data_IF_840582204089
#
_entry.id   IF_840582204089
#
_cell.length_a   1.000
_cell.length_b   1.000
_cell.length_c   1.000
_cell.angle_alpha   90.00
_cell.angle_beta   90.00
_cell.angle_gamma   90.00
#
_symmetry.space_group_name_H-M   'P 1'
#
loop_
_entity.id
_entity.type
_entity.pdbx_description
1 polymer ?
#
# COMPACT_ATOMS: atom_id res chain seq x y z
N UNK A 1 -38.52 -0.67 -24.14
CA UNK A 1 -37.95 -1.26 -22.71
C UNK A 1 -36.46 -0.77 -22.50
N UNK A 2 -36.58 0.25 -22.25
CA UNK A 2 -34.84 0.62 -21.55
C UNK A 2 -34.92 0.46 -20.31
N UNK A 3 -34.33 -0.28 -19.58
CA UNK A 3 -33.81 -0.28 -18.55
C UNK A 3 -32.32 0.37 -18.41
N UNK A 4 -32.46 1.26 -18.02
CA UNK A 4 -31.09 2.27 -18.18
C UNK A 4 -30.51 1.99 -16.95
N UNK A 5 -28.80 1.73 -17.64
CA UNK A 5 -28.20 1.02 -16.19
C UNK A 5 -27.51 2.14 -15.24
N UNK A 6 -28.33 1.53 -14.21
CA UNK A 6 -28.20 2.33 -13.17
C UNK A 6 -27.09 2.52 -12.52
N UNK A 7 -25.58 1.48 -13.27
CA UNK A 7 -24.89 1.48 -12.41
C UNK A 7 -23.46 2.43 -13.40
N UNK A 8 -23.60 3.01 -14.58
CA UNK A 8 -22.96 4.10 -15.41
C UNK A 8 -23.13 5.28 -14.86
N UNK A 9 -21.61 5.85 -14.94
CA UNK A 9 -21.17 7.25 -15.03
C UNK A 9 -21.91 8.06 -15.67
N UNK A 10 -22.94 9.10 -15.11
CA UNK A 10 -23.70 10.49 -16.14
C UNK A 10 -22.81 11.14 -16.79
N UNK A 11 -21.40 10.87 -16.88
CA UNK A 11 -20.33 11.62 -17.38
C UNK A 11 -19.68 10.92 -18.55
N UNK A 12 -19.61 10.95 -19.69
CA UNK A 12 -19.19 10.11 -20.49
C UNK A 12 -17.58 9.68 -20.38
N UNK A 13 -17.12 10.55 -20.21
CA UNK A 13 -15.55 10.58 -19.88
C UNK A 13 -15.09 9.61 -19.04
N UNK A 14 -15.94 9.42 -18.23
CA UNK A 14 -15.86 8.82 -17.04
C UNK A 14 -16.14 6.92 -17.47
N UNK A 15 -16.93 7.28 -17.67
CA UNK A 15 -17.33 5.78 -18.63
C UNK A 15 -16.51 4.99 -19.69
N UNK A 16 -16.02 5.84 -20.64
CA UNK A 16 -14.40 5.48 -20.92
C UNK A 16 -13.46 4.94 -20.40
N UNK A 17 -13.35 5.30 -19.26
CA UNK A 17 -11.90 5.37 -18.63
C UNK A 17 -11.85 3.83 -17.40
N UNK A 18 -13.20 4.08 -17.09
CA UNK A 18 -13.48 3.13 -16.18
C UNK A 18 -14.46 1.98 -16.46
N UNK A 19 -14.82 0.94 -16.34
CA UNK A 19 -15.88 -0.20 -16.85
C UNK A 19 -16.90 -0.30 -15.80
N UNK A 20 -18.15 0.04 -15.99
CA UNK A 20 -18.74 -0.21 -14.59
C UNK A 20 -18.87 -1.55 -14.08
N UNK A 21 -18.64 -2.29 -14.14
CA UNK A 21 -18.70 -3.20 -13.89
C UNK A 21 -17.02 -3.88 -13.35
N UNK A 22 -17.15 -4.85 -12.62
CA UNK A 22 -15.92 -5.78 -11.67
C UNK A 22 -15.75 -7.01 -12.78
N UNK A 23 -14.56 -6.97 -12.87
CA UNK A 23 -14.24 -8.76 -13.25
C UNK A 23 -13.07 -9.66 -11.86
N UNK A 24 -14.12 -10.43 -11.16
CA UNK A 24 -13.64 -11.11 -10.29
C UNK A 24 -12.69 -12.11 -10.78
N UNK A 25 -12.13 -12.40 -12.05
CA UNK A 25 -11.16 -13.60 -12.86
C UNK A 25 -10.09 -12.87 -12.59
N UNK A 26 -10.01 -11.45 -12.43
CA UNK A 26 -8.52 -10.75 -12.88
C UNK A 26 -7.77 -11.38 -11.15
N UNK A 27 -6.65 -11.70 -11.22
CA UNK A 27 -5.68 -11.70 -10.09
C UNK A 27 -5.50 -10.46 -9.84
N UNK A 28 -5.19 -10.05 -8.27
CA UNK A 28 -5.35 -9.04 -7.40
C UNK A 28 -3.59 -9.41 -6.52
N UNK A 29 -3.57 -10.19 -5.68
CA UNK A 29 -2.40 -10.84 -4.62
C UNK A 29 -1.54 -11.46 -5.47
N UNK A 30 -1.02 -10.97 -6.98
CA UNK A 30 0.60 -12.00 -7.72
C UNK A 30 1.77 -11.39 -6.77
N UNK A 31 2.55 -12.23 -7.30
CA UNK A 31 4.30 -12.01 -6.67
C UNK A 31 4.58 -10.80 -6.90
N UNK A 32 4.37 -9.96 -7.99
CA UNK A 32 4.92 -8.48 -8.42
C UNK A 32 3.72 -7.49 -7.40
N UNK A 33 2.34 -7.70 -6.83
CA UNK A 33 1.94 -7.01 -6.14
C UNK A 33 2.40 -6.89 -4.75
N UNK A 34 3.04 -8.06 -3.77
CA UNK A 34 3.57 -8.09 -2.93
C UNK A 34 4.86 -7.85 -3.04
N UNK A 35 5.99 -8.03 -4.24
CA UNK A 35 7.37 -7.52 -4.10
C UNK A 35 6.91 -5.89 -3.86
N UNK A 36 6.12 -5.44 -5.26
CA UNK A 36 6.47 -3.85 -5.40
C UNK A 36 5.74 -3.37 -4.37
N UNK A 37 4.64 -3.99 -4.02
CA UNK A 37 3.83 -2.96 -2.37
C UNK A 37 4.88 -3.11 -0.99
N UNK A 38 5.14 -4.28 -0.55
CA UNK A 38 6.43 -4.35 0.46
C UNK A 38 7.50 -3.23 0.57
N UNK A 39 8.29 -3.44 -1.03
CA UNK A 39 9.26 -2.73 -1.51
C UNK A 39 8.95 -1.08 -0.89
N UNK A 40 7.94 -1.23 -1.98
CA UNK A 40 7.48 0.57 -2.10
C UNK A 40 7.12 1.34 -0.47
N UNK A 41 6.13 0.41 -0.05
CA UNK A 41 6.15 0.56 1.90
C UNK A 41 7.20 1.06 2.34
N UNK A 42 8.54 0.12 2.40
CA UNK A 42 9.36 0.09 3.04
C UNK A 42 10.68 1.25 2.64
N UNK A 43 10.56 1.36 1.78
CA UNK A 43 11.14 2.31 1.38
C UNK A 43 10.72 4.13 1.42
N UNK A 44 9.18 3.84 1.16
CA UNK A 44 8.40 5.12 1.40
C UNK A 44 9.03 5.57 3.35
N UNK A 45 8.40 4.52 3.79
CA UNK A 45 8.55 4.80 5.42
C UNK A 45 9.99 5.04 5.61
N UNK A 46 11.29 4.53 5.24
CA UNK A 46 12.22 4.80 6.01
C UNK A 46 12.68 6.10 5.09
N UNK A 47 12.88 6.27 4.09
CA UNK A 47 12.50 7.77 3.52
C UNK A 47 12.00 9.06 4.20
N UNK A 48 10.61 8.73 4.14
CA UNK A 48 10.03 9.92 5.07
C UNK A 48 10.59 10.25 6.38
N UNK A 49 10.65 8.72 7.15
CA UNK A 49 11.18 8.84 8.68
C UNK A 49 12.61 9.29 8.53
N UNK A 50 13.34 9.23 7.57
CA UNK A 50 14.77 9.62 7.79
C UNK A 50 14.83 11.18 7.31
N UNK A 51 14.20 11.89 6.51
CA UNK A 51 13.60 13.10 6.10
C UNK A 51 13.19 13.53 7.21
N UNK A 52 11.99 13.45 7.81
CA UNK A 52 11.58 13.53 8.94
C UNK A 52 12.69 14.17 10.05
N UNK A 53 13.88 13.96 10.27
CA UNK A 53 14.96 13.83 11.58
C UNK A 53 15.40 15.42 11.14
N UNK A 54 15.56 15.95 9.38
CA UNK A 54 15.97 16.81 9.15
C UNK A 54 15.18 18.06 9.97
N UNK A 55 16.02 19.50 10.02
CA UNK A 55 15.99 20.56 10.35
C UNK A 55 14.09 21.15 9.98
N UNK A 56 14.73 21.15 8.80
CA UNK A 56 13.70 21.39 7.25
C UNK A 56 13.00 19.97 6.87
N UNK A 57 11.71 19.52 7.39
CA UNK A 57 11.50 18.86 7.03
C UNK A 57 10.37 18.44 5.81
N UNK A 58 11.29 17.62 5.26
CA UNK A 58 10.57 16.97 3.68
C UNK A 58 9.58 15.41 4.30
N UNK A 59 8.49 15.68 3.50
CA UNK A 59 7.95 14.56 3.47
C UNK A 59 7.13 14.01 2.11
N UNK A 60 7.72 12.83 1.11
CA UNK A 60 7.23 12.20 0.38
C UNK A 60 5.51 11.84 0.33
N UNK A 61 5.01 12.25 -1.15
CA UNK A 61 4.05 11.64 -1.06
C UNK A 61 3.60 9.82 -1.45
N UNK A 62 2.58 9.49 -1.29
CA UNK A 62 2.64 8.36 -1.93
C UNK A 62 2.41 8.28 -3.78
N UNK A 63 1.76 9.26 -3.81
CA UNK A 63 1.59 9.37 -5.21
C UNK A 63 3.04 9.52 -6.39
N UNK A 64 4.13 9.60 -5.46
CA UNK A 64 5.51 9.06 -6.25
C UNK A 64 5.40 7.95 -6.65
N UNK A 65 4.97 7.30 -5.71
CA UNK A 65 4.90 5.62 -5.93
C UNK A 65 4.00 4.90 -7.37
N UNK A 66 2.80 5.27 -6.65
CA UNK A 66 1.77 5.41 -7.90
C UNK A 66 2.16 5.75 -9.31
N UNK A 67 3.01 6.78 -9.52
CA UNK A 67 3.09 7.48 -10.79
C UNK A 67 4.16 5.84 -11.48
N UNK A 68 5.40 5.66 -10.61
CA UNK A 68 6.12 4.80 -10.90
C UNK A 68 5.74 3.13 -10.64
N UNK A 69 4.42 2.82 -10.57
CA UNK A 69 4.20 1.39 -10.04
C UNK A 69 3.49 1.16 -11.69
N UNK A 70 3.48 1.89 -12.09
CA UNK A 70 2.48 1.79 -13.62
C UNK A 70 3.51 0.88 -14.66
N UNK A 71 4.68 2.05 -14.77
CA UNK A 71 6.01 1.47 -15.59
C UNK A 71 6.81 0.09 -14.88
N UNK A 72 7.07 0.54 -14.15
CA UNK A 72 7.82 -0.74 -13.61
C UNK A 72 7.00 -2.37 -13.20
N UNK A 73 5.72 -2.09 -13.35
CA UNK A 73 4.89 -3.05 -13.04
C UNK A 73 4.77 -3.81 -14.17
N UNK A 74 4.41 -2.99 -15.34
CA UNK A 74 4.17 -3.55 -17.04
C UNK A 74 6.23 -4.40 -17.14
N UNK A 75 6.56 -3.63 -16.98
CA UNK A 75 8.55 -3.70 -16.77
C UNK A 75 8.39 -5.08 -16.49
N UNK A 76 8.32 -5.45 -15.14
CA UNK A 76 8.05 -6.75 -14.12
C UNK A 76 7.05 -7.28 -14.86
N UNK A 77 6.11 -7.36 -15.69
CA UNK A 77 4.81 -8.21 -16.36
C UNK A 77 5.81 -8.83 -17.78
N UNK A 78 6.99 -7.66 -18.65
CA UNK A 78 7.42 -8.22 -19.56
C UNK A 78 8.80 -8.93 -18.91
N UNK A 79 9.39 -9.06 -17.50
CA UNK A 79 10.80 -10.00 -17.75
C UNK A 79 10.42 -11.21 -16.63
N UNK A 80 9.06 -11.05 -16.28
CA UNK A 80 8.78 -12.17 -15.23
C UNK A 80 8.37 -13.64 -15.84
N UNK A 81 9.02 -15.04 -16.07
CA UNK A 81 8.77 -15.91 -16.59
C UNK A 81 7.03 -16.27 -16.30
N UNK A 82 6.65 -16.93 -17.00
CA UNK A 82 5.28 -17.43 -16.98
C UNK A 82 4.94 -18.67 -16.63
N UNK A 83 6.17 -19.34 -16.27
CA UNK A 83 6.58 -20.19 -16.22
C UNK A 83 5.72 -21.01 -14.56
N UNK A 84 4.91 -21.96 -14.83
CA UNK A 84 4.08 -22.59 -13.31
C UNK A 84 5.14 -23.29 -13.13
N UNK A 85 5.67 -22.53 -12.11
CA UNK A 85 6.57 -23.27 -10.42
C UNK A 85 5.45 -24.09 -9.91
N UNK A 86 5.98 -25.30 -9.34
CA UNK A 86 5.39 -26.28 -8.56
C UNK A 86 6.33 -26.36 -7.09
N UNK A 87 5.48 -25.94 -6.18
CA UNK A 87 6.07 -26.45 -4.81
C UNK A 87 6.45 -27.56 -5.00
N UNK A 88 7.72 -28.37 -4.62
CA UNK A 88 8.27 -30.03 -4.30
C UNK A 88 7.82 -30.01 -2.72
N UNK A 89 6.52 -31.26 -2.66
CA UNK A 89 6.02 -31.58 -1.97
C UNK A 89 4.69 -31.40 -1.61
N UNK A 90 4.20 -30.24 -2.67
CA UNK A 90 2.75 -30.09 -2.76
C UNK A 90 1.92 -30.08 -4.34
N UNK A 91 1.00 -30.58 -4.29
CA UNK A 91 -0.17 -30.56 -5.79
C UNK A 91 -0.01 -29.17 -6.02
N UNK A 92 0.55 -27.65 -5.86
CA UNK A 92 0.16 -26.72 -5.59
C UNK A 92 1.34 -25.68 -6.46
N UNK A 93 0.65 -25.55 -8.07
CA UNK A 93 1.82 -24.65 -8.90
C UNK A 93 0.88 -23.31 -9.26
N UNK A 94 2.00 -22.41 -8.74
CA UNK A 94 1.85 -21.08 -8.98
C UNK A 94 2.77 -20.23 -10.09
N UNK A 95 2.06 -19.53 -11.06
CA UNK A 95 2.88 -18.96 -11.93
C UNK A 95 2.86 -17.37 -11.26
N UNK A 96 4.35 -16.77 -11.72
CA UNK A 96 4.71 -16.00 -11.02
C UNK A 96 4.27 -14.94 -11.85
N UNK A 97 3.94 -15.15 -13.10
CA UNK A 97 3.03 -14.13 -13.95
C UNK A 97 1.93 -14.75 -14.58
N UNK A 98 0.90 -14.26 -14.09
CA UNK A 98 -0.46 -14.95 -14.15
C UNK A 98 -0.76 -14.36 -15.47
N UNK A 99 -0.56 -13.02 -15.60
CA UNK A 99 -1.16 -12.40 -16.79
C UNK A 99 -0.25 -10.78 -17.01
N UNK A 100 -1.02 -9.93 -18.02
CA UNK A 100 -0.14 -8.74 -17.75
C UNK A 100 -1.07 -7.93 -16.53
N UNK A 101 0.09 -6.37 -16.49
CA UNK A 101 -0.18 -5.69 -15.29
C UNK A 101 -1.33 -4.82 -15.06
N UNK A 102 -2.05 -5.16 -13.96
CA UNK A 102 -3.68 -4.99 -14.03
C UNK A 102 -4.15 -3.47 -13.13
N UNK A 103 -5.17 -3.10 -13.30
CA UNK A 103 -5.72 -1.88 -12.66
C UNK A 103 -5.29 -2.54 -10.91
N UNK A 104 -5.85 -3.56 -10.90
CA UNK A 104 -6.00 -4.09 -9.20
C UNK A 104 -4.81 -4.25 -8.39
N UNK A 105 -3.73 -4.49 -9.07
CA UNK A 105 -2.20 -5.01 -8.87
C UNK A 105 -1.48 -3.65 -8.31
N UNK A 106 -2.17 -2.57 -9.79
CA UNK A 106 -1.69 -1.21 -9.26
C UNK A 106 -2.45 -0.30 -8.34
N UNK A 107 -3.44 -0.81 -7.70
CA UNK A 107 -4.54 -0.27 -6.47
C UNK A 107 -4.11 -0.41 -5.53
N UNK A 108 -3.43 -1.88 -5.22
CA UNK A 108 -2.69 -2.46 -4.01
C UNK A 108 -1.58 -1.97 -3.88
N UNK A 109 -1.06 -2.03 -5.04
CA UNK A 109 0.76 -1.19 -4.68
C UNK A 109 0.44 0.19 -4.01
N UNK A 110 -0.22 0.90 -4.66
CA UNK A 110 -0.80 2.02 -4.16
C UNK A 110 -1.54 2.48 -2.90
N UNK A 111 -1.97 1.35 -2.09
CA UNK A 111 -2.60 1.34 -0.86
C UNK A 111 -1.64 0.98 0.26
N UNK A 112 -0.18 -0.38 -0.18
CA UNK A 112 0.77 -0.56 0.80
C UNK A 112 1.93 0.84 0.31
N UNK A 113 1.83 1.80 -0.61
CA UNK A 113 3.27 2.68 -0.33
C UNK A 113 2.47 3.74 0.75
N UNK A 114 0.84 3.79 0.38
CA UNK A 114 0.03 4.89 1.37
C UNK A 114 0.71 4.70 2.72
N UNK A 115 0.22 3.25 3.13
CA UNK A 115 0.54 2.87 4.40
C UNK A 115 1.97 3.11 4.76
N UNK A 116 2.70 2.84 4.18
CA UNK A 116 4.36 3.56 4.13
C UNK A 116 4.67 4.94 3.81
N UNK A 117 3.47 5.73 3.64
CA UNK A 117 3.89 7.58 4.03
C UNK A 117 3.39 7.94 5.03
N UNK A 118 2.74 7.18 5.78
CA UNK A 118 2.32 7.67 7.21
C UNK A 118 3.87 7.26 8.29
N UNK A 119 3.46 8.51 9.19
CA UNK A 119 4.66 8.82 9.89
C UNK A 119 4.28 7.70 11.87
N UNK A 120 5.01 7.31 12.14
CA UNK A 120 4.35 6.46 13.17
C UNK A 120 4.70 7.33 14.57
N UNK A 121 3.63 7.82 15.54
CA UNK A 121 3.86 8.50 16.03
C UNK A 121 4.80 8.46 17.83
N UNK A 122 4.75 7.07 18.31
CA UNK A 122 5.27 6.58 19.15
C UNK A 122 7.01 6.45 18.70
N UNK A 123 7.08 6.65 17.42
CA UNK A 123 8.67 6.83 17.20
C UNK A 123 9.63 8.16 17.72
N UNK A 124 8.62 8.83 17.86
CA UNK A 124 9.42 10.09 18.55
C UNK A 124 9.24 10.43 19.85
N UNK A 125 8.51 9.49 20.76
CA UNK A 125 8.57 9.13 22.16
C UNK A 125 9.67 8.02 22.53
N UNK A 126 9.75 7.38 21.42
CA UNK A 126 11.15 6.16 21.47
C UNK A 126 12.41 7.50 21.56
N UNK A 127 12.74 7.36 20.41
CA UNK A 127 13.28 8.84 20.03
C UNK A 127 13.87 9.94 20.98
N UNK A 128 12.93 10.75 21.34
CA UNK A 128 13.37 11.06 22.82
C UNK A 128 13.59 10.60 23.93
N UNK A 129 13.38 9.57 24.44
CA UNK A 129 13.69 8.58 25.18
C UNK A 129 15.30 8.31 25.31
N UNK A 130 15.41 7.65 24.30
CA UNK A 130 17.03 7.58 23.63
C UNK A 130 17.77 8.75 23.89
N UNK A 131 17.38 9.89 22.93
CA UNK A 131 18.46 11.33 22.92
C UNK A 131 18.81 11.86 24.17
N UNK A 132 17.21 12.40 24.95
CA UNK A 132 17.21 13.31 26.04
C UNK A 132 17.81 12.24 27.05
N UNK A 133 16.92 11.38 27.19
CA UNK A 133 17.06 10.61 28.68
C UNK A 133 17.95 9.41 29.08
N UNK A 134 18.40 9.40 27.41
CA UNK A 134 19.60 8.10 27.61
C UNK A 134 19.06 6.82 28.23
N UNK A 135 17.57 6.35 28.21
CA UNK A 135 17.51 5.37 28.85
C UNK A 135 17.30 4.22 27.00
N UNK A 136 17.52 3.04 27.68
CA UNK A 136 17.34 2.17 26.85
C UNK A 136 15.76 1.31 27.10
N UNK A 137 14.90 1.18 26.24
CA UNK A 137 13.79 0.93 25.86
C UNK A 137 13.80 -0.77 25.22
N UNK A 138 13.00 -1.67 25.70
CA UNK A 138 13.00 -2.78 24.98
C UNK A 138 12.37 -2.63 23.97
N UNK A 139 12.88 -3.78 23.00
CA UNK A 139 12.35 -3.51 21.75
C UNK A 139 10.74 -3.99 21.33
N UNK A 140 10.43 -5.20 22.31
CA UNK A 140 8.70 -5.51 22.39
C UNK A 140 8.15 -4.56 23.02
N UNK A 141 8.29 -3.56 24.27
CA UNK A 141 7.90 -2.57 24.39
C UNK A 141 7.63 -1.42 23.87
N UNK A 142 8.48 -1.15 22.68
CA UNK A 142 8.74 0.35 21.05
C UNK A 142 7.44 -0.54 20.24
N UNK A 143 7.58 -1.65 19.71
CA UNK A 143 6.73 -2.71 19.08
C UNK A 143 5.18 -2.55 19.43
N UNK A 144 4.95 -2.69 21.01
CA UNK A 144 3.89 -2.75 21.35
C UNK A 144 3.21 -0.99 21.64
N UNK A 145 4.07 -0.49 21.85
CA UNK A 145 3.97 1.01 21.97
C UNK A 145 3.52 1.49 20.91
N UNK A 146 4.33 1.09 19.11
CA UNK A 146 4.27 1.63 18.45
C UNK A 146 2.60 0.98 17.67
N UNK A 147 2.18 0.11 17.85
CA UNK A 147 1.01 -0.59 17.52
C UNK A 147 -0.22 0.11 18.01
N UNK A 148 -0.34 0.21 19.64
CA UNK A 148 -1.07 0.93 20.28
C UNK A 148 -1.61 2.20 19.70
N UNK A 149 -0.54 3.19 19.15
CA UNK A 149 -0.95 4.72 18.93
C UNK A 149 -1.22 4.25 17.60
N UNK A 150 -1.08 3.67 16.35
CA UNK A 150 -1.37 3.90 15.32
C UNK A 150 -3.10 2.92 15.71
N UNK A 151 -3.46 2.64 15.98
CA UNK A 151 -4.81 1.79 16.22
C UNK A 151 -5.43 2.59 17.01
N UNK A 152 -5.23 3.37 17.97
CA UNK A 152 -5.96 4.34 18.56
C UNK A 152 -6.22 5.84 17.78
N UNK A 153 -5.60 5.94 16.72
CA UNK A 153 -5.84 6.92 15.93
C UNK A 153 -6.77 6.42 14.94
N UNK A 154 -6.85 5.44 14.31
CA UNK A 154 -7.82 4.90 13.62
C UNK A 154 -9.04 4.99 14.31
N UNK A 155 -9.32 4.84 15.50
CA UNK A 155 -10.59 4.36 16.08
C UNK A 155 -11.51 5.87 16.73
N UNK A 156 -10.31 7.01 16.43
CA UNK A 156 -10.64 8.41 17.12
C UNK A 156 -11.21 8.92 15.29
N UNK A 157 -10.70 8.40 14.46
CA UNK A 157 -11.25 9.24 13.06
C UNK A 157 -12.44 8.58 12.30
N UNK A 158 -12.69 7.31 12.86
CA UNK A 158 -13.70 6.54 12.86
C UNK A 158 -15.12 7.14 13.39
N UNK A 159 -14.66 7.50 15.01
CA UNK A 159 -15.52 8.03 15.64
C UNK A 159 -16.27 9.94 15.37
N UNK A 160 -14.97 10.01 14.53
CA UNK A 160 -15.37 11.76 14.28
C UNK A 160 -16.23 11.58 13.40
N UNK A 161 -16.26 10.78 12.09
CA UNK A 161 -16.70 10.88 10.95
C UNK A 161 -18.11 10.02 11.17
N UNK A 162 -18.18 9.25 12.17
CA UNK A 162 -19.87 8.95 12.33
C UNK A 162 -20.39 10.09 13.26
N UNK A 163 -19.92 11.18 13.62
CA UNK A 163 -20.70 12.01 14.47
C UNK A 163 -20.78 13.32 13.04
N UNK A 164 -20.24 12.99 11.67
CA UNK A 164 -20.50 14.13 10.88
C UNK A 164 -21.39 13.62 10.05
N UNK A 165 -21.61 12.30 10.05
CA UNK A 165 -22.54 11.75 9.32
C UNK A 165 -23.87 11.69 10.00
#
# INVERSE_FOLDING_TARGET
MAEENNYDSPIEQVRLTVPATDDPSLPCLTFRTWTLGLVSCVLLSFVNQFLGYRENQISLSSVCVQILALPVGRAMAAILPTTPIKIPLTNWSFSMNPGPFNLKEHVLITIFANAGAGGVYAVNIVTIMKAFYHRGINIIAALLLSETTQVGFLYSYQAMLAFTT
#
